data_IF_335383859832
#
_entry.id   IF_335383859832
#
_cell.length_a   1.000
_cell.length_b   1.000
_cell.length_c   1.000
_cell.angle_alpha   90.00
_cell.angle_beta   90.00
_cell.angle_gamma   90.00
#
_symmetry.space_group_name_H-M   'P 1'
#
loop_
_entity.id
_entity.type
_entity.pdbx_description
1 polymer ?
#
# COMPACT_ATOMS: atom_id res chain seq x y z
N UNK A 1 -41.61 21.70 -16.12
CA UNK A 1 -40.28 21.89 -16.11
C UNK A 1 -40.04 21.31 -14.53
N UNK A 2 -39.40 20.42 -13.65
CA UNK A 2 -39.01 20.12 -12.35
C UNK A 2 -38.09 21.89 -11.94
N UNK A 3 -38.71 22.50 -11.14
CA UNK A 3 -38.11 23.64 -10.51
C UNK A 3 -36.75 23.22 -10.20
N UNK A 4 -35.39 24.31 -10.61
CA UNK A 4 -34.06 24.36 -9.88
C UNK A 4 -34.03 24.10 -8.85
N UNK A 5 -34.82 24.48 -7.96
CA UNK A 5 -35.02 24.46 -6.20
C UNK A 5 -35.46 23.21 -6.04
N UNK A 6 -36.31 22.08 -6.22
CA UNK A 6 -36.50 20.99 -6.05
C UNK A 6 -35.17 20.09 -6.44
N UNK A 7 -34.22 20.34 -7.74
CA UNK A 7 -33.72 19.60 -7.66
C UNK A 7 -32.12 19.66 -6.44
N UNK A 8 -32.40 21.03 -6.33
CA UNK A 8 -31.04 21.43 -5.39
C UNK A 8 -31.58 20.86 -3.89
N UNK A 9 -33.03 20.65 -3.27
CA UNK A 9 -32.99 20.35 -2.35
C UNK A 9 -32.95 18.67 -2.39
N UNK A 10 -33.63 17.82 -3.37
CA UNK A 10 -33.03 16.46 -3.50
C UNK A 10 -31.62 16.07 -3.68
N UNK A 11 -30.97 16.86 -4.27
CA UNK A 11 -29.12 16.70 -4.07
C UNK A 11 -29.16 17.11 -2.98
N UNK A 12 -29.41 17.88 -1.54
CA UNK A 12 -28.91 17.63 -0.69
C UNK A 12 -29.59 16.74 0.21
N UNK A 13 -30.30 16.05 -0.09
CA UNK A 13 -31.14 14.86 0.47
C UNK A 13 -30.36 13.46 0.25
N UNK A 14 -30.24 13.79 -1.42
CA UNK A 14 -29.39 12.51 -1.69
C UNK A 14 -27.70 12.95 -1.39
N UNK A 15 -27.30 13.81 -1.05
CA UNK A 15 -25.55 14.09 -0.84
C UNK A 15 -25.01 12.72 -0.04
N UNK A 16 -26.06 12.61 1.33
CA UNK A 16 -24.98 11.82 2.38
C UNK A 16 -25.14 10.30 1.54
N UNK A 17 -25.60 9.67 0.86
CA UNK A 17 -25.89 8.57 0.01
C UNK A 17 -24.85 8.53 -1.25
N UNK A 18 -24.98 9.21 -1.86
CA UNK A 18 -24.16 10.19 -2.78
C UNK A 18 -22.41 9.84 -1.74
N UNK A 19 -22.32 10.19 -1.04
CA UNK A 19 -20.83 10.36 -0.27
C UNK A 19 -20.61 8.73 0.29
N UNK A 20 -21.44 7.87 0.21
CA UNK A 20 -21.15 6.46 1.04
C UNK A 20 -20.77 5.85 -0.33
N UNK A 21 -21.74 5.73 -1.61
CA UNK A 21 -21.67 5.20 -2.91
C UNK A 21 -19.97 5.86 -3.42
N UNK A 22 -19.44 6.92 -3.43
CA UNK A 22 -17.89 7.65 -3.52
C UNK A 22 -17.05 6.68 -2.94
N UNK A 23 -17.31 6.95 -1.66
CA UNK A 23 -16.84 5.70 -0.77
C UNK A 23 -15.86 4.48 -0.70
N UNK A 24 -17.12 4.06 -1.20
CA UNK A 24 -16.84 2.83 -2.08
C UNK A 24 -16.88 1.93 -3.16
N UNK A 25 -16.72 3.16 -3.90
CA UNK A 25 -16.41 3.12 -5.53
C UNK A 25 -15.37 1.90 -5.90
N UNK A 26 -14.52 1.89 -5.00
CA UNK A 26 -13.21 1.07 -5.65
C UNK A 26 -13.36 -0.29 -4.69
N UNK A 27 -14.32 -0.64 -3.54
CA UNK A 27 -14.62 -1.73 -3.10
C UNK A 27 -14.36 -1.20 -2.00
N UNK A 28 -14.91 -2.15 -0.70
CA UNK A 28 -14.61 -2.09 0.93
C UNK A 28 -13.61 -2.35 0.97
N UNK A 29 -12.04 -3.22 0.46
CA UNK A 29 -10.99 -3.46 0.90
C UNK A 29 -10.22 -1.61 0.70
N UNK A 30 -10.52 -0.87 0.04
CA UNK A 30 -10.07 0.04 -0.97
C UNK A 30 -10.46 0.82 -0.05
N UNK A 31 -12.09 1.04 0.79
CA UNK A 31 -12.19 1.94 1.50
C UNK A 31 -11.63 1.71 2.98
N UNK A 32 -11.72 0.97 3.79
CA UNK A 32 -10.75 0.22 4.95
C UNK A 32 -9.09 0.37 4.55
N UNK A 33 -8.83 0.42 3.46
CA UNK A 33 -7.30 0.72 3.65
C UNK A 33 -7.07 2.73 3.47
N UNK A 34 -8.04 3.31 2.76
CA UNK A 34 -8.40 4.91 2.86
C UNK A 34 -8.41 5.37 4.23
N UNK A 35 -9.79 4.75 5.21
CA UNK A 35 -9.88 4.93 6.64
C UNK A 35 -8.51 4.48 7.15
N UNK A 36 -7.52 3.94 7.06
CA UNK A 36 -6.34 3.53 7.90
C UNK A 36 -5.09 4.25 7.61
N UNK A 37 -5.20 4.47 6.12
CA UNK A 37 -4.25 5.60 5.54
C UNK A 37 -4.41 7.11 6.37
N UNK A 38 -6.02 7.13 6.02
CA UNK A 38 -6.33 8.26 7.16
C UNK A 38 -6.02 8.87 8.58
N UNK A 39 -6.12 7.83 9.36
CA UNK A 39 -5.41 7.67 10.84
C UNK A 39 -4.09 7.71 11.05
N UNK A 40 -3.20 6.86 10.00
CA UNK A 40 -1.61 7.30 10.33
C UNK A 40 -1.73 8.61 9.29
N UNK A 41 -1.88 9.30 8.57
CA UNK A 41 -1.66 10.75 8.12
C UNK A 41 -2.00 11.07 9.28
N UNK A 42 -3.48 11.29 9.76
CA UNK A 42 -3.87 12.09 10.94
C UNK A 42 -2.70 12.18 12.20
N UNK A 43 -2.13 10.60 12.53
CA UNK A 43 -1.16 10.94 13.12
C UNK A 43 0.32 11.39 13.22
N UNK A 44 0.78 10.88 11.77
CA UNK A 44 1.79 11.47 11.16
C UNK A 44 1.54 13.29 11.33
N UNK A 45 0.47 13.86 11.04
CA UNK A 45 0.45 15.14 10.43
C UNK A 45 0.98 15.85 12.17
N UNK A 46 0.36 15.30 12.97
CA UNK A 46 1.12 16.19 14.40
C UNK A 46 2.35 15.30 14.74
N UNK A 47 2.95 14.04 15.27
CA UNK A 47 3.86 13.70 15.17
C UNK A 47 5.56 13.94 14.43
N UNK A 48 5.40 14.15 13.40
CA UNK A 48 6.22 15.25 12.26
C UNK A 48 6.55 16.29 13.01
N UNK A 49 5.74 17.38 13.57
CA UNK A 49 6.22 18.92 14.35
C UNK A 49 6.75 18.61 14.99
N UNK A 50 6.75 17.44 15.87
CA UNK A 50 7.15 17.01 17.05
C UNK A 50 8.75 16.56 17.46
N UNK A 51 9.04 16.41 16.13
CA UNK A 51 10.30 15.44 15.29
C UNK A 51 11.20 15.95 15.43
N UNK A 52 11.22 17.83 15.45
CA UNK A 52 12.61 18.00 15.24
C UNK A 52 13.64 17.91 15.89
N UNK A 53 13.41 16.81 17.40
CA UNK A 53 14.95 15.92 18.08
C UNK A 53 15.85 16.81 18.18
N UNK A 54 16.02 17.02 19.50
CA UNK A 54 17.23 17.20 20.43
C UNK A 54 17.48 19.19 20.06
N UNK A 55 16.98 19.55 18.75
CA UNK A 55 17.74 20.89 18.23
C UNK A 55 16.55 22.08 19.18
N UNK A 56 15.20 21.44 19.18
CA UNK A 56 14.22 22.57 19.52
C UNK A 56 13.22 22.10 20.35
N UNK A 57 12.97 23.04 21.91
CA UNK A 57 12.68 22.34 23.06
C UNK A 57 10.94 21.99 22.63
N UNK A 58 10.34 21.16 23.29
CA UNK A 58 8.58 21.30 22.78
C UNK A 58 8.12 22.99 23.01
N UNK A 59 8.83 23.80 24.19
CA UNK A 59 8.01 25.04 24.58
C UNK A 59 8.30 25.93 22.95
N UNK A 60 9.48 25.40 22.08
CA UNK A 60 9.98 26.52 20.89
C UNK A 60 9.00 25.98 19.83
N UNK A 61 8.70 24.81 19.65
CA UNK A 61 7.45 24.49 18.94
C UNK A 61 6.29 24.70 18.67
N UNK A 62 5.75 24.82 20.21
CA UNK A 62 4.50 25.29 20.84
C UNK A 62 4.71 26.77 20.21
N UNK A 63 5.74 27.47 20.44
CA UNK A 63 5.67 28.88 20.25
C UNK A 63 5.37 29.52 18.69
N UNK A 64 6.63 28.20 17.73
CA UNK A 64 6.28 28.58 16.86
C UNK A 64 5.22 28.19 16.30
N UNK A 65 3.83 27.05 16.52
CA UNK A 65 2.85 26.86 16.46
C UNK A 65 1.49 28.13 16.72
N UNK A 66 1.98 28.94 17.60
CA UNK A 66 1.27 30.09 18.26
C UNK A 66 1.48 31.25 17.13
N UNK A 67 2.86 31.23 16.63
CA UNK A 67 2.80 32.18 15.38
C UNK A 67 2.27 31.85 14.29
N UNK A 68 2.01 30.52 13.37
CA UNK A 68 2.18 30.23 12.32
C UNK A 68 0.18 29.84 13.20
N UNK A 69 -0.37 29.78 13.78
CA UNK A 69 -1.98 29.73 13.90
C UNK A 69 -2.24 31.06 14.60
N UNK A 70 -2.20 32.09 14.80
CA UNK A 70 -2.07 33.39 15.38
C UNK A 70 -3.38 33.50 15.51
N UNK A 71 -4.26 33.08 14.62
CA UNK A 71 -6.28 33.21 14.50
C UNK A 71 -6.53 32.55 14.81
N UNK A 72 -6.19 30.28 14.98
CA UNK A 72 -6.78 29.80 15.24
C UNK A 72 -6.70 28.95 16.33
N UNK A 73 -5.97 29.62 17.66
CA UNK A 73 -5.28 29.35 18.35
C UNK A 73 -5.70 27.69 19.46
N UNK A 74 -6.93 27.79 18.80
CA UNK A 74 -7.49 26.06 18.99
C UNK A 74 -7.05 25.37 18.37
N UNK A 75 -6.41 25.46 17.23
CA UNK A 75 -5.88 24.44 16.91
C UNK A 75 -4.60 23.94 17.43
N UNK A 76 -3.73 25.19 17.55
CA UNK A 76 -3.00 24.93 18.66
C UNK A 76 -2.95 23.55 19.89
N UNK A 77 -3.48 24.44 21.00
CA UNK A 77 -4.48 23.17 21.50
C UNK A 77 -4.68 21.99 21.27
N UNK A 78 -5.15 21.37 20.09
CA UNK A 78 -6.08 20.31 19.75
C UNK A 78 -4.71 19.80 19.40
N UNK A 79 -3.72 20.50 18.45
CA UNK A 79 -2.29 19.68 18.70
C UNK A 79 -1.47 18.97 19.48
N UNK A 80 -1.17 20.28 20.86
CA UNK A 80 -0.48 19.79 21.75
C UNK A 80 -0.90 19.10 22.56
N UNK A 81 -2.17 18.89 22.88
CA UNK A 81 -2.99 17.87 23.74
C UNK A 81 -3.03 16.45 22.73
N UNK A 82 -3.00 16.73 21.57
CA UNK A 82 -2.59 15.13 20.53
C UNK A 82 -1.19 14.40 21.01
N UNK A 83 -0.41 15.48 21.02
CA UNK A 83 1.19 14.81 21.35
C UNK A 83 1.16 14.65 22.47
N UNK A 84 0.39 14.93 23.75
CA UNK A 84 1.14 14.62 24.84
C UNK A 84 0.07 13.18 24.81
N UNK A 85 -0.91 12.85 24.09
CA UNK A 85 -1.29 11.38 24.46
C UNK A 85 -0.19 10.31 23.47
N UNK A 86 0.72 10.57 23.09
CA UNK A 86 1.72 10.30 22.12
C UNK A 86 1.78 8.43 22.61
N UNK A 87 1.87 8.06 23.61
CA UNK A 87 2.12 6.67 24.51
C UNK A 87 0.88 6.15 23.79
N UNK A 88 -0.71 6.45 24.13
CA UNK A 88 -1.70 5.81 23.45
C UNK A 88 -1.77 5.71 22.58
N UNK A 89 -1.53 6.64 21.63
CA UNK A 89 -1.53 6.62 20.00
C UNK A 89 -0.75 5.66 19.47
N UNK A 90 0.97 6.02 19.90
CA UNK A 90 1.88 4.72 19.68
C UNK A 90 1.24 3.13 19.21
N UNK A 91 0.84 3.35 20.97
CA UNK A 91 0.07 1.54 21.02
C UNK A 91 -1.18 1.33 19.96
N UNK A 92 -2.41 2.28 19.46
CA UNK A 92 -3.42 2.08 19.08
C UNK A 92 -2.54 1.89 16.92
N UNK A 93 -1.49 2.80 17.06
CA UNK A 93 -0.99 2.66 15.35
C UNK A 93 -0.38 1.88 15.43
N UNK A 94 0.31 0.83 16.58
CA UNK A 94 1.04 -0.47 16.11
C UNK A 94 0.16 -1.52 16.07
N UNK A 95 -0.94 -1.45 16.95
CA UNK A 95 -1.78 -2.36 16.68
C UNK A 95 -2.54 -2.02 15.22
N UNK A 96 -3.24 -1.43 14.65
CA UNK A 96 -3.48 -1.11 13.46
C UNK A 96 -2.73 -1.22 12.51
N UNK A 97 -1.21 -1.07 12.42
CA UNK A 97 -0.18 -1.51 11.37
C UNK A 97 -0.55 -3.21 11.57
N UNK A 98 -0.52 -4.28 12.69
CA UNK A 98 -0.55 -5.56 12.29
C UNK A 98 -1.57 -5.63 11.95
N UNK A 99 -3.18 -5.10 12.34
CA UNK A 99 -4.74 -5.80 11.58
C UNK A 99 -4.61 -5.12 10.33
N UNK A 100 -3.76 -4.14 9.87
CA UNK A 100 -4.39 -3.16 8.20
C UNK A 100 -3.31 -3.72 7.41
N UNK A 101 -2.09 -3.70 7.96
CA UNK A 101 -0.93 -3.28 7.00
C UNK A 101 -0.50 -4.84 7.04
N UNK A 102 -0.55 -5.61 7.80
CA UNK A 102 0.59 -6.83 7.51
C UNK A 102 -0.07 -7.82 6.50
N UNK A 103 -1.11 -8.00 6.12
CA UNK A 103 -1.36 -8.59 5.32
C UNK A 103 -1.56 -8.10 3.93
N UNK A 104 -0.86 -7.05 3.42
CA UNK A 104 -0.49 -6.43 2.45
C UNK A 104 -0.18 -4.87 2.72
N UNK A 105 1.28 -5.19 2.85
CA UNK A 105 2.32 -3.94 3.19
C UNK A 105 2.62 -3.00 1.90
N UNK A 106 2.79 -3.55 0.65
CA UNK A 106 3.10 -2.70 -0.22
C UNK A 106 1.88 -1.61 -0.78
N UNK A 107 0.60 -1.89 -0.33
CA UNK A 107 -0.23 -0.36 -0.24
C UNK A 107 0.16 0.94 0.45
N UNK A 108 1.01 0.65 1.29
CA UNK A 108 0.86 1.81 2.95
C UNK A 108 3.00 2.04 2.73
N UNK A 109 3.94 1.68 1.84
CA UNK A 109 4.94 2.02 1.79
C UNK A 109 5.16 3.05 2.05
N UNK A 110 4.45 4.87 1.69
CA UNK A 110 4.87 5.97 1.86
C UNK A 110 4.81 6.47 3.20
N UNK A 111 3.74 5.98 3.73
CA UNK A 111 3.57 5.72 4.92
C UNK A 111 4.42 5.52 6.14
N UNK A 112 4.56 4.10 5.55
CA UNK A 112 5.65 3.01 6.18
C UNK A 112 7.03 3.71 6.46
N UNK A 113 7.56 4.21 5.52
CA UNK A 113 8.66 5.22 5.25
C UNK A 113 8.70 6.31 6.29
N UNK A 114 7.36 7.08 6.62
CA UNK A 114 6.90 8.17 7.43
C UNK A 114 7.42 7.76 8.79
N UNK A 115 6.59 6.85 8.83
CA UNK A 115 6.88 5.97 10.31
C UNK A 115 7.95 5.46 10.74
N UNK A 116 8.48 5.03 9.95
CA UNK A 116 9.88 4.55 10.65
C UNK A 116 10.98 5.46 10.58
N UNK A 117 10.87 6.56 9.55
CA UNK A 117 11.49 7.94 9.89
C UNK A 117 11.34 8.84 11.32
N UNK A 118 10.50 8.39 12.35
CA UNK A 118 9.96 8.67 13.68
C UNK A 118 11.02 8.42 14.36
N UNK A 119 11.90 9.71 14.87
CA UNK A 119 12.51 9.72 15.73
C UNK A 119 12.22 10.15 17.02
N UNK A 120 11.78 9.30 18.10
CA UNK A 120 11.48 9.88 19.57
C UNK A 120 11.66 8.69 20.46
N UNK A 121 11.94 8.96 21.52
CA UNK A 121 11.38 7.58 22.54
C UNK A 121 10.53 6.87 22.79
N UNK A 122 9.15 8.03 22.70
CA UNK A 122 7.75 7.40 22.77
C UNK A 122 7.43 6.50 21.36
N UNK A 123 8.05 7.10 20.52
CA UNK A 123 7.57 6.27 18.74
C UNK A 123 8.22 5.67 18.37
N UNK A 124 9.49 4.96 18.70
CA UNK A 124 11.09 4.02 18.68
C UNK A 124 9.95 2.58 17.94
N UNK A 125 9.09 2.34 18.85
CA UNK A 125 8.65 0.79 18.79
C UNK A 125 7.36 0.51 17.34
N UNK A 126 6.80 2.08 17.17
CA UNK A 126 5.91 2.07 16.09
C UNK A 126 7.03 2.27 14.94
N UNK A 127 8.41 3.12 14.76
CA UNK A 127 9.38 3.24 13.96
C UNK A 127 9.70 1.78 13.41
N UNK A 128 10.34 0.73 14.47
CA UNK A 128 10.73 -0.53 14.37
C UNK A 128 9.74 -1.41 13.76
N UNK A 129 8.50 -1.39 14.46
CA UNK A 129 7.34 -1.67 13.95
C UNK A 129 7.20 -1.64 11.74
N UNK A 130 7.47 -0.23 11.69
CA UNK A 130 7.01 -0.20 10.31
C UNK A 130 8.34 -0.44 9.22
N UNK A 131 9.02 -0.46 9.99
CA UNK A 131 10.93 -0.67 9.10
C UNK A 131 10.66 -1.86 9.13
N UNK A 132 10.16 -3.07 10.20
CA UNK A 132 9.95 -4.34 9.83
C UNK A 132 9.27 -4.72 8.67
N UNK A 133 7.71 -4.13 8.60
CA UNK A 133 6.83 -4.03 7.30
C UNK A 133 7.78 -3.78 5.85
N UNK A 134 8.08 -2.82 5.82
CA UNK A 134 8.73 -2.29 4.86
C UNK A 134 9.89 -3.39 4.58
N UNK A 135 10.93 -3.67 4.94
CA UNK A 135 11.76 -4.94 4.89
C UNK A 135 11.51 -5.88 4.17
N UNK A 136 9.82 -6.59 5.09
CA UNK A 136 9.26 -7.63 4.39
C UNK A 136 8.85 -7.25 3.15
N UNK A 137 8.25 -5.85 2.67
CA UNK A 137 7.42 -5.91 1.39
C UNK A 137 8.15 -5.81 0.70
N UNK A 138 9.81 -4.88 0.62
CA UNK A 138 11.01 -5.08 -0.07
C UNK A 138 11.43 -6.69 0.05
N UNK A 139 11.27 -7.46 0.50
CA UNK A 139 12.30 -8.75 0.38
C UNK A 139 11.09 -9.79 -0.17
N UNK A 140 9.85 -9.72 -0.27
CA UNK A 140 8.45 -10.19 -0.85
C UNK A 140 8.89 -9.91 -2.65
N UNK A 141 8.96 -7.95 -3.01
CA UNK A 141 9.29 -7.79 -4.41
C UNK A 141 10.23 -8.81 -5.27
N UNK A 142 11.61 -8.56 -3.86
CA UNK A 142 13.03 -8.94 -4.43
C UNK A 142 12.70 -10.19 -5.06
N UNK A 143 11.85 -11.16 -4.25
CA UNK A 143 11.71 -12.67 -4.21
C UNK A 143 10.70 -12.71 -5.51
N UNK A 144 9.87 -11.93 -5.60
CA UNK A 144 9.00 -11.74 -6.71
C UNK A 144 9.70 -11.71 -8.18
N UNK A 145 10.69 -10.65 -8.19
CA UNK A 145 11.42 -10.67 -9.30
C UNK A 145 12.31 -11.57 -9.95
N UNK A 146 12.86 -12.48 -8.78
CA UNK A 146 14.21 -13.44 -9.05
C UNK A 146 13.18 -14.20 -9.55
N UNK A 147 11.56 -14.73 -8.71
CA UNK A 147 11.22 -16.15 -9.33
C UNK A 147 10.89 -15.90 -10.82
N UNK A 148 10.07 -15.00 -11.45
CA UNK A 148 10.02 -14.45 -12.45
C UNK A 148 11.24 -14.39 -13.45
N UNK A 149 12.27 -14.14 -13.22
CA UNK A 149 13.90 -14.03 -13.79
C UNK A 149 14.03 -15.47 -14.09
N UNK A 150 14.25 -16.20 -13.21
CA UNK A 150 14.08 -17.87 -13.08
C UNK A 150 13.21 -18.28 -13.96
N UNK A 151 11.96 -17.98 -13.74
CA UNK A 151 10.62 -18.69 -14.20
C UNK A 151 10.58 -17.84 -15.98
N UNK A 152 11.25 -17.04 -15.83
CA UNK A 152 11.46 -16.52 -17.81
C UNK A 152 12.45 -16.99 -18.37
N UNK A 153 13.81 -17.51 -17.84
CA UNK A 153 14.94 -18.84 -18.12
C UNK A 153 14.29 -19.97 -18.38
N UNK A 154 13.97 -21.07 -17.35
CA UNK A 154 13.18 -21.68 -17.80
C UNK A 154 12.26 -21.99 -18.86
N UNK A 155 11.66 -20.88 -19.08
CA UNK A 155 10.53 -20.85 -20.32
C UNK A 155 11.96 -20.83 -21.65
N UNK A 156 12.14 -19.90 -21.67
CA UNK A 156 13.30 -19.75 -22.59
C UNK A 156 14.38 -20.62 -23.14
N UNK A 157 14.70 -21.50 -21.86
CA UNK A 157 15.56 -22.84 -22.27
C UNK A 157 14.30 -24.16 -22.89
N UNK A 158 13.08 -23.89 -21.96
CA UNK A 158 11.87 -24.84 -22.79
C UNK A 158 11.88 -24.67 -24.26
N UNK A 159 11.85 -23.33 -24.96
CA UNK A 159 11.69 -22.97 -26.00
C UNK A 159 12.79 -23.43 -26.87
N UNK A 160 13.43 -23.08 -26.95
CA UNK A 160 15.23 -23.43 -27.45
C UNK A 160 15.12 -25.13 -27.73
N UNK A 161 14.36 -25.90 -26.28
CA UNK A 161 14.93 -27.28 -26.50
C UNK A 161 13.38 -27.85 -27.76
N UNK A 162 12.47 -27.47 -27.31
CA UNK A 162 11.17 -27.70 -28.91
C UNK A 162 11.64 -27.22 -29.44
N UNK A 163 12.93 -25.58 -30.33
CA UNK A 163 12.64 -25.66 -31.14
C UNK A 163 13.87 -26.74 -31.84
N UNK A 164 14.80 -26.90 -30.92
CA UNK A 164 15.78 -27.98 -31.78
C UNK A 164 15.11 -29.72 -31.67
N UNK A 165 14.17 -29.76 -31.00
CA UNK A 165 13.77 -31.39 -31.15
C UNK A 165 12.63 -31.23 -32.08
N UNK A 166 12.02 -29.95 -32.22
CA UNK A 166 10.62 -29.90 -33.39
C UNK A 166 11.34 -29.84 -34.95
N UNK A 167 12.32 -30.04 -34.97
CA UNK A 167 13.64 -29.72 -36.55
C UNK A 167 13.70 -31.53 -36.88
N UNK A 168 13.13 -32.52 -36.60
CA UNK A 168 13.48 -33.96 -37.32
C UNK A 168 11.79 -34.48 -37.64
N UNK A 169 11.39 -34.14 -38.29
CA UNK A 169 10.27 -34.22 -39.19
C UNK A 169 10.40 -33.97 -40.37
N UNK A 170 10.58 -34.11 -41.62
CA UNK A 170 10.30 -33.81 -43.25
C UNK A 170 10.99 -35.31 -43.52
N UNK A 171 10.42 -36.10 -43.35
CA UNK A 171 11.20 -37.34 -44.88
C UNK A 171 9.94 -37.39 -45.71
N UNK A 172 10.06 -38.10 -47.05
CA UNK A 172 8.84 -38.05 -47.50
C UNK A 172 8.09 -39.16 -48.05
N UNK A 173 6.94 -39.80 -48.32
CA UNK A 173 6.82 -40.48 -48.96
C UNK A 173 7.08 -41.27 -49.88
N UNK A 174 7.52 -42.12 -50.13
CA UNK A 174 7.78 -43.00 -51.53
C UNK A 174 7.71 -44.45 -51.64
N UNK A 175 6.30 -44.70 -52.27
CA UNK A 175 5.99 -45.93 -53.17
C UNK A 175 5.88 -47.09 -52.43
N UNK A 176 4.83 -47.79 -52.42
CA UNK A 176 4.22 -48.72 -52.55
C UNK A 176 5.29 -49.48 -53.89
N UNK A 177 5.30 -50.89 -53.50
CA UNK A 177 5.40 -52.21 -54.66
C UNK A 177 5.82 -53.19 -53.64
N UNK A 178 5.64 -54.74 -53.97
CA UNK A 178 4.72 -55.62 -54.59
C UNK A 178 4.99 -56.86 -53.62
N UNK A 179 3.93 -57.47 -53.00
CA UNK A 179 3.33 -58.45 -53.56
C UNK A 179 4.37 -60.04 -53.63
N UNK A 180 3.52 -61.15 -53.15
CA UNK A 180 3.24 -62.35 -53.84
C UNK A 180 4.21 -63.56 -52.70
N UNK A 181 3.27 -64.49 -52.33
CA UNK A 181 3.55 -65.63 -52.23
C UNK A 181 4.97 -66.86 -51.31
N UNK A 182 4.95 -67.45 -50.62
CA UNK A 182 3.88 -68.22 -50.09
C UNK A 182 4.36 -69.32 -49.09
N UNK A 183 3.41 -69.76 -48.03
CA UNK A 183 3.67 -71.33 -48.39
C UNK A 183 4.32 -71.93 -47.12
N UNK A 184 4.27 -72.83 -46.22
CA UNK A 184 4.64 -73.87 -45.54
C UNK A 184 5.62 -73.51 -44.22
#
# INVERSE_FOLDING_TARGET
>A
GVKEADRAALAGHLKALMDITTCHLDGGIAYTRQIGMSLFEAFLDVEERFQRGTEATEQEIIDELRQTHSKELQQVLDIVVSHQALQLKCSLVVRLLYALVTPRPEHYRPLLRRLAALVGQGSAKVASCAQQLLEHSLLTELQGVVTRTLQGVDMFSQQQLAGILGHTHTLPASHTNDAVLASK
#
